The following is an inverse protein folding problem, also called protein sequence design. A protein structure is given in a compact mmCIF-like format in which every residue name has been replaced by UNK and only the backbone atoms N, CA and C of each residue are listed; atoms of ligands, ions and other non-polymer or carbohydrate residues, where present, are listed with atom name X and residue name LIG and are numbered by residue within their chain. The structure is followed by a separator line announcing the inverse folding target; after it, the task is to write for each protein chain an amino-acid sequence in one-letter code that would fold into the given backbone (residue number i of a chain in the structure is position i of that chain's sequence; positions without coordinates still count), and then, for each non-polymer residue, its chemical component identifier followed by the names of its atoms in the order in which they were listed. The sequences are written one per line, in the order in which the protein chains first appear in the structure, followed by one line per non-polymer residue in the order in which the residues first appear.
data_IF_787517458427
#
_entry.id   IF_787517458427
#
_cell.length_a   1.000
_cell.length_b   1.000
_cell.length_c   1.000
_cell.angle_alpha   90.00
_cell.angle_beta   90.00
_cell.angle_gamma   90.00
#
_symmetry.space_group_name_H-M   'P 1'
#
loop_
_entity.id
_entity.type
_entity.pdbx_description
1 polymer ?
#
# COMPACT_ATOMS: atom_id res chain seq x y z
N UNK A 1 17.73 13.70 10.64
CA UNK A 1 16.61 13.99 10.31
C UNK A 1 16.63 13.69 8.82
N UNK A 2 15.38 12.78 8.21
CA UNK A 2 15.43 12.67 6.36
C UNK A 2 13.76 12.51 6.46
N UNK A 3 13.61 12.73 5.65
CA UNK A 3 12.02 12.82 4.85
C UNK A 3 11.87 12.81 3.37
N UNK A 4 10.73 12.55 3.03
CA UNK A 4 10.68 11.66 1.33
C UNK A 4 8.86 12.16 1.28
N UNK A 5 7.91 11.33 0.55
CA UNK A 5 6.23 11.49 0.87
C UNK A 5 6.21 9.99 1.11
N UNK A 6 4.47 10.19 0.94
CA UNK A 6 3.87 8.97 1.72
C UNK A 6 3.84 8.45 0.33
N UNK A 7 4.18 6.88 0.14
CA UNK A 7 3.46 5.94 0.24
C UNK A 7 1.77 5.32 0.27
N UNK A 8 0.61 5.38 0.17
CA UNK A 8 -0.85 5.36 0.33
C UNK A 8 -1.29 4.44 0.91
N UNK A 9 -0.69 3.30 0.69
CA UNK A 9 -1.28 2.98 1.97
C UNK A 9 0.20 2.30 2.97
N UNK A 10 0.96 3.32 3.25
CA UNK A 10 1.04 3.98 4.35
C UNK A 10 0.52 4.53 5.67
N UNK A 11 -0.59 4.93 4.95
CA UNK A 11 -1.89 5.36 5.56
C UNK A 11 -3.08 4.96 5.67
N UNK A 12 -3.48 4.17 4.67
CA UNK A 12 -5.08 3.84 4.18
C UNK A 12 -4.62 2.56 4.69
N UNK A 13 -3.53 1.67 4.80
CA UNK A 13 -3.69 0.26 5.11
C UNK A 13 -3.09 0.12 6.56
N UNK A 14 -2.20 0.57 6.38
CA UNK A 14 -1.19 0.92 8.24
C UNK A 14 -1.35 1.63 9.29
N UNK A 15 -1.80 2.61 9.12
CA UNK A 15 -1.83 3.33 9.99
C UNK A 15 -3.66 3.58 10.25
N UNK A 16 -4.11 3.88 9.34
CA UNK A 16 -5.72 4.24 9.48
C UNK A 16 -6.52 2.44 9.99
N UNK A 17 -6.07 1.31 9.16
CA UNK A 17 -6.62 -0.22 9.58
C UNK A 17 -5.78 -1.03 10.03
N UNK A 18 -4.70 -0.89 10.70
CA UNK A 18 -4.05 -2.03 11.37
C UNK A 18 -5.18 -1.84 12.81
N UNK A 19 -5.20 -3.10 13.50
CA UNK A 19 -5.58 -2.99 14.82
C UNK A 19 -5.61 -2.72 16.06
N UNK A 20 -3.89 -2.51 15.63
CA UNK A 20 -3.42 -2.08 16.71
C UNK A 20 -2.85 -0.55 16.78
N UNK A 21 -3.76 0.14 15.28
CA UNK A 21 -3.67 1.50 15.46
C UNK A 21 -5.22 2.22 15.74
N UNK A 22 -5.32 3.06 14.63
CA UNK A 22 -6.70 3.52 14.36
C UNK A 22 -7.92 2.64 14.32
N UNK A 23 -7.63 1.21 13.81
CA UNK A 23 -8.55 0.41 13.46
C UNK A 23 -9.90 0.64 12.66
N UNK A 24 -9.97 1.97 11.97
CA UNK A 24 -10.78 2.51 11.48
C UNK A 24 -11.97 1.32 10.51
N UNK A 25 -11.59 0.50 10.21
CA UNK A 25 -12.12 -0.99 9.33
C UNK A 25 -12.90 -1.58 9.11
N UNK A 26 -13.29 -1.44 10.15
CA UNK A 26 -15.49 -1.67 10.62
C UNK A 26 -16.12 -0.74 11.05
N UNK A 27 -15.90 0.44 11.22
CA UNK A 27 -16.71 1.53 11.21
C UNK A 27 -17.02 2.09 9.80
N UNK A 28 -15.80 2.10 8.58
CA UNK A 28 -15.76 1.95 6.83
C UNK A 28 -16.94 0.65 6.98
N UNK A 29 -16.69 -0.05 7.06
CA UNK A 29 -17.24 -1.41 6.45
C UNK A 29 -18.91 -0.87 6.75
N UNK A 30 -19.07 -0.84 8.09
CA UNK A 30 -20.34 -0.24 8.55
C UNK A 30 -21.21 1.05 7.56
N UNK A 31 -20.75 1.91 7.28
CA UNK A 31 -20.70 3.25 6.65
C UNK A 31 -20.87 3.02 5.04
N UNK A 32 -20.36 1.97 4.86
CA UNK A 32 -20.65 1.57 3.27
C UNK A 32 -21.80 0.34 3.29
N UNK A 33 -22.43 -0.08 4.56
CA UNK A 33 -23.54 -0.46 4.29
C UNK A 33 -23.25 -1.96 3.83
N UNK A 34 -22.05 -2.94 4.06
CA UNK A 34 -21.11 -4.14 3.84
C UNK A 34 -21.52 -4.74 5.11
N UNK A 35 -22.18 -6.05 4.48
CA UNK A 35 -22.24 -7.33 5.77
C UNK A 35 -21.11 -7.95 6.67
N UNK A 36 -20.98 -7.14 7.76
CA UNK A 36 -19.34 -7.24 8.75
C UNK A 36 -19.31 -8.77 9.74
N UNK A 37 -20.88 -9.45 9.37
CA UNK A 37 -21.13 -10.74 10.20
C UNK A 37 -19.92 -12.10 9.92
N UNK A 38 -19.47 -11.80 8.58
CA UNK A 38 -19.05 -12.82 8.04
C UNK A 38 -17.48 -12.32 7.03
N UNK A 39 -16.47 -13.16 7.04
CA UNK A 39 -15.22 -12.60 6.80
C UNK A 39 -15.07 -13.13 5.23
N UNK A 40 -15.92 -14.13 5.44
CA UNK A 40 -16.18 -14.72 3.59
C UNK A 40 -16.88 -13.42 2.87
N UNK A 41 -17.58 -12.32 3.12
CA UNK A 41 -18.23 -11.05 2.82
C UNK A 41 -16.89 -10.67 1.79
N UNK A 42 -15.62 -10.58 2.58
CA UNK A 42 -14.41 -9.93 1.82
C UNK A 42 -14.75 -7.99 2.40
N UNK A 43 -15.36 -8.04 3.57
CA UNK A 43 -15.79 -7.15 3.73
C UNK A 43 -14.62 -6.07 4.25
N UNK A 44 -13.46 -6.62 4.78
CA UNK A 44 -12.50 -6.27 5.38
C UNK A 44 -11.53 -5.24 3.93
N UNK A 45 -11.68 -6.04 3.05
CA UNK A 45 -10.36 -6.15 1.86
C UNK A 45 -11.39 -4.82 1.35
N UNK A 46 -12.80 -5.13 1.33
CA UNK A 46 -13.68 -4.14 0.35
C UNK A 46 -13.43 -2.82 1.26
N UNK A 47 -13.79 -2.80 2.67
CA UNK A 47 -13.04 -1.06 3.25
C UNK A 47 -11.83 -0.85 3.28
N UNK A 48 -10.91 -1.41 3.35
CA UNK A 48 -9.53 -1.52 3.18
C UNK A 48 -8.57 -0.63 2.16
N UNK A 49 -9.59 -1.13 0.88
CA UNK A 49 -9.37 -0.55 -0.36
C UNK A 49 -9.87 0.93 -0.96
N UNK A 50 -11.35 0.50 -0.08
CA UNK A 50 -11.77 2.16 -0.06
C UNK A 50 -11.44 3.49 0.70
N UNK A 51 -10.75 3.41 2.01
CA UNK A 51 -10.02 4.10 2.89
C UNK A 51 -8.30 4.45 1.77
N UNK A 52 -7.71 3.30 1.27
CA UNK A 52 -6.92 3.99 0.52
C UNK A 52 -7.10 5.06 -1.19
N UNK A 53 -8.29 5.06 -1.41
CA UNK A 53 -8.39 5.53 -2.39
C UNK A 53 -9.04 6.71 -1.84
N UNK A 54 -9.62 6.93 -0.70
CA UNK A 54 -9.87 7.94 -0.61
C UNK A 54 -8.20 9.05 0.54
N UNK A 55 -7.53 8.19 0.99
CA UNK A 55 -6.39 8.54 1.15
C UNK A 55 -5.20 9.25 0.25
N UNK A 56 -5.92 8.56 -1.19
CA UNK A 56 -5.12 8.95 -2.28
C UNK A 56 -5.91 9.80 -3.23
N UNK A 57 -7.38 10.00 -3.28
CA UNK A 57 -7.94 11.02 -3.48
C UNK A 57 -8.04 12.36 -2.58
N UNK A 58 -7.52 12.39 -1.41
CA UNK A 58 -7.91 13.81 -0.31
C UNK A 58 -6.30 13.94 -1.05
N UNK A 59 -5.36 13.51 -0.39
CA UNK A 59 -3.94 14.37 -0.45
C UNK A 59 -3.85 15.35 -2.50
N UNK A 60 -4.22 14.45 -3.12
CA UNK A 60 -4.24 14.75 -4.70
C UNK A 60 -5.26 15.65 -4.67
N UNK A 61 -6.17 16.18 -4.00
CA UNK A 61 -7.62 16.92 -4.28
C UNK A 61 -6.60 18.43 -3.49
N UNK A 62 -6.16 18.09 -2.53
CA UNK A 62 -5.10 18.84 -1.32
C UNK A 62 -3.37 19.33 -1.98
N UNK A 63 -3.41 19.07 -3.34
CA UNK A 63 -1.93 19.20 -3.93
C UNK A 63 -0.56 18.89 -3.71
N UNK A 64 -1.07 17.67 -2.05
CA UNK A 64 0.19 17.56 -1.34
C UNK A 64 0.45 16.37 -2.19
N UNK A 65 2.06 15.72 -1.93
CA UNK A 65 2.42 14.48 -3.16
C UNK A 65 2.34 13.58 -2.08
N UNK A 66 1.74 12.62 -3.12
CA UNK A 66 1.72 11.10 -2.52
C UNK A 66 1.64 10.27 -3.94
N UNK A 67 2.30 8.98 -3.88
CA UNK A 67 2.22 7.79 -4.62
C UNK A 67 1.32 6.54 -4.03
N UNK A 68 0.68 6.04 -5.42
CA UNK A 68 -0.32 4.95 -5.28
C UNK A 68 1.22 3.76 -5.35
N UNK A 69 0.39 2.56 -4.27
CA UNK A 69 1.36 1.80 -4.05
C UNK A 69 1.74 0.55 -5.83
N UNK A 70 0.83 0.90 -6.77
CA UNK A 70 1.48 0.17 -7.90
C UNK A 70 2.71 1.22 -8.91
N UNK A 71 2.20 2.41 -9.08
CA UNK A 71 3.47 3.13 -9.30
C UNK A 71 4.54 2.76 -8.50
N UNK A 72 4.40 3.01 -7.05
CA UNK A 72 5.72 2.87 -6.35
C UNK A 72 6.16 1.45 -6.66
N UNK A 73 5.77 0.39 -6.86
CA UNK A 73 6.22 -0.88 -7.27
C UNK A 73 7.14 -1.11 -8.30
N UNK A 74 6.20 -0.70 -9.84
CA UNK A 74 6.66 -0.26 -10.94
C UNK A 74 7.91 0.97 -10.91
N UNK A 75 7.92 1.89 -10.14
CA UNK A 75 9.48 2.52 -9.93
C UNK A 75 10.31 2.09 -9.35
N UNK A 76 10.09 0.95 -8.57
CA UNK A 76 11.35 -0.12 -7.77
C UNK A 76 11.80 -1.04 -8.61
N UNK A 77 11.30 -1.35 -9.19
CA UNK A 77 11.20 -2.70 -10.43
C UNK A 77 12.40 -1.89 -10.82
N UNK A 78 12.17 -0.93 -11.84
CA UNK A 78 12.56 0.03 -12.31
C UNK A 78 14.47 0.39 -11.85
N UNK A 79 14.08 0.84 -10.86
CA UNK A 79 15.55 1.26 -10.06
C UNK A 79 16.13 0.01 -9.74
N UNK A 80 15.81 -1.37 -9.20
CA UNK A 80 16.16 -2.43 -9.23
C UNK A 80 17.18 -2.87 -10.40
N UNK A 81 16.67 -2.90 -11.42
CA UNK A 81 17.38 -3.11 -13.15
C UNK A 81 18.39 -1.82 -13.51
N UNK A 82 18.43 -0.65 -12.91
CA UNK A 82 19.42 -0.22 -12.89
C UNK A 82 20.16 -0.37 -12.15
N UNK A 83 20.32 -0.54 -10.81
CA UNK A 83 21.31 -0.66 -9.63
C UNK A 83 22.04 -2.15 -10.09
N UNK A 84 21.37 -3.05 -10.68
CA UNK A 84 22.22 -4.56 -11.17
C UNK A 84 22.94 -4.00 -12.21
N UNK A 85 22.71 -3.41 -12.96
CA UNK A 85 23.42 -2.84 -14.53
C UNK A 85 24.33 -1.84 -14.55
N UNK A 86 24.37 -0.57 -13.07
CA UNK A 86 25.49 -0.15 -12.54
C UNK A 86 26.24 -0.15 -11.69
N UNK A 87 26.10 -1.56 -10.46
CA UNK A 87 26.40 -1.88 -9.49
C UNK A 87 26.82 -3.08 -9.06
N UNK A 88 25.86 -3.92 -10.17
CA UNK A 88 25.89 -5.45 -9.49
C UNK A 88 25.02 -6.29 -8.95
N UNK A 89 23.60 -5.13 -8.31
CA UNK A 89 22.82 -6.06 -7.22
C UNK A 89 22.32 -4.49 -6.17
N UNK A 90 21.53 -5.16 -6.15
CA UNK A 90 20.07 -3.89 -5.46
C UNK A 90 19.82 -5.08 -3.96
N UNK A 91 20.17 -4.77 -2.81
CA UNK A 91 19.75 -4.84 -1.64
C UNK A 91 18.42 -4.89 -1.27
N UNK A 92 17.36 -6.23 -0.94
CA UNK A 92 15.88 -5.53 -0.95
C UNK A 92 15.63 -6.40 0.08
N UNK A 93 14.50 -5.70 0.98
CA UNK A 93 14.31 -6.60 1.84
C UNK A 93 12.29 -6.93 1.38
N UNK A 94 12.02 -8.19 0.71
CA UNK A 94 11.27 -8.46 0.15
C UNK A 94 9.87 -8.18 1.17
N UNK A 95 9.84 -8.53 2.15
CA UNK A 95 8.89 -8.61 3.20
C UNK A 95 8.20 -7.31 4.05
N UNK A 96 9.38 -6.15 3.08
CA UNK A 96 9.16 -4.92 3.56
C UNK A 96 8.59 -4.20 1.82
N UNK A 97 8.89 -4.58 0.56
CA UNK A 97 8.86 -3.88 -0.53
C UNK A 97 7.59 -4.15 -1.32
N UNK A 98 7.41 -5.41 -0.57
CA UNK A 98 6.04 -5.64 -0.92
C UNK A 98 5.35 -5.07 -0.31
N UNK A 99 3.86 -4.80 -0.81
CA UNK A 99 2.85 -3.57 -0.27
C UNK A 99 1.84 -4.47 0.60
N UNK A 100 1.30 -3.74 1.37
CA UNK A 100 0.45 -4.30 2.96
C UNK A 100 -0.52 -4.90 2.03
N UNK A 101 -1.28 -4.89 1.12
CA UNK A 101 -2.28 -5.07 0.13
C UNK A 101 -2.48 -5.14 -1.27
N UNK A 102 -2.90 -5.91 -1.69
CA UNK A 102 -2.71 -6.05 -3.55
C UNK A 102 -1.57 -6.92 -3.79
N UNK A 103 -0.55 -7.64 -2.96
CA UNK A 103 0.78 -7.55 -3.18
C UNK A 103 1.17 -8.57 -4.49
N UNK A 104 0.52 -9.54 -4.60
CA UNK A 104 0.38 -10.44 -6.20
C UNK A 104 0.12 -9.31 -7.62
N UNK A 105 -0.63 -8.43 -6.96
CA UNK A 105 -0.98 -7.37 -8.19
C UNK A 105 0.53 -6.64 -8.71
N UNK A 106 1.14 -6.68 -7.94
CA UNK A 106 2.19 -5.24 -8.18
C UNK A 106 3.56 -6.61 -8.61
N UNK A 107 4.25 -5.65 -9.34
CA UNK A 107 5.36 -6.65 -10.03
C UNK A 107 6.56 -7.41 -8.66
N UNK A 108 6.70 -6.39 -7.61
CA UNK A 108 7.47 -6.68 -6.80
C UNK A 108 7.01 -7.85 -6.41
N UNK A 109 6.08 -8.64 -6.48
CA UNK A 109 5.76 -9.79 -5.28
C UNK A 109 6.90 -10.97 -6.02
N UNK A 110 6.41 -10.72 -7.50
CA UNK A 110 7.16 -12.00 -8.04
C UNK A 110 8.56 -11.38 -8.42
N UNK A 111 9.25 -10.80 -7.69
CA UNK A 111 10.97 -10.82 -7.73
C UNK A 111 11.63 -11.10 -6.80
N UNK A 112 12.56 -12.18 -6.85
CA UNK A 112 13.19 -12.68 -6.06
C UNK A 112 14.39 -11.32 -5.60
N UNK A 113 14.64 -11.39 -4.44
CA UNK A 113 15.13 -10.12 -3.74
C UNK A 113 16.28 -10.95 -2.82
N UNK A 114 17.79 -10.11 -2.61
CA UNK A 114 18.64 -11.06 -1.98
C UNK A 114 19.43 -9.81 -1.03
#
# INVERSE_FOLDING_TARGET
PFSGWYMSTEIGARDLCDTQRYNLTEIVAIKMELDTKSITTLWKDKAILEVNVAVLHSFQKAGVTIIDHHSASESFMKFMEDENRLRGGCPADWVWIVPPISGSATQVFHQEML
#
